data_IF_235503623318
#
_entry.id   IF_235503623318
#
_cell.length_a   1.000
_cell.length_b   1.000
_cell.length_c   1.000
_cell.angle_alpha   90.00
_cell.angle_beta   90.00
_cell.angle_gamma   90.00
#
_symmetry.space_group_name_H-M   'P 1'
#
loop_
_entity.id
_entity.type
_entity.pdbx_description
1 polymer ?
#
# COMPACT_ATOMS: atom_id res chain seq x y z
N UNK A 1 24.42 1.63 -13.42
CA UNK A 1 23.43 1.99 -12.31
C UNK A 1 22.10 1.94 -12.42
N UNK A 2 21.87 1.07 -13.33
CA UNK A 2 20.14 0.63 -13.85
C UNK A 2 19.97 -0.60 -12.74
N UNK A 3 20.85 -1.36 -12.11
CA UNK A 3 20.45 -2.47 -11.21
C UNK A 3 19.79 -2.09 -9.98
N UNK A 4 20.73 -0.58 -9.83
CA UNK A 4 20.40 -0.35 -8.49
C UNK A 4 18.60 0.63 -8.58
N UNK A 5 18.28 0.79 -9.56
CA UNK A 5 17.18 1.65 -10.01
C UNK A 5 16.09 0.26 -10.21
N UNK A 6 16.88 -0.96 -10.30
CA UNK A 6 15.79 -1.76 -11.08
C UNK A 6 15.15 -2.34 -9.39
N UNK A 7 16.25 -2.16 -8.80
CA UNK A 7 15.76 -2.99 -7.01
C UNK A 7 15.34 -2.18 -6.49
N UNK A 8 15.52 -0.74 -6.54
CA UNK A 8 13.96 0.17 -6.35
C UNK A 8 13.09 -0.37 -6.45
N UNK A 9 12.71 -0.20 -8.25
CA UNK A 9 11.47 -0.74 -8.49
C UNK A 9 10.76 -2.04 -8.02
N UNK A 10 11.62 -2.74 -7.81
CA UNK A 10 11.16 -4.51 -7.02
C UNK A 10 10.33 -4.26 -5.81
N UNK A 11 11.36 -3.70 -5.20
CA UNK A 11 11.22 -2.84 -3.76
C UNK A 11 9.65 -2.22 -3.87
N UNK A 12 9.29 -1.19 -4.32
CA UNK A 12 8.11 -0.50 -4.94
C UNK A 12 6.94 -0.87 -5.51
N UNK A 13 7.30 -2.35 -6.40
CA UNK A 13 6.23 -3.41 -6.90
C UNK A 13 6.04 -3.85 -5.60
N UNK A 14 6.90 -4.55 -4.73
CA UNK A 14 6.11 -5.07 -3.65
C UNK A 14 5.55 -4.42 -2.26
N UNK A 15 5.71 -3.50 -2.61
CA UNK A 15 4.78 -2.74 -1.19
C UNK A 15 3.37 -2.30 -1.62
N UNK A 16 3.93 -2.01 -3.40
CA UNK A 16 2.16 -1.86 -4.25
C UNK A 16 1.27 -2.93 -4.19
N UNK A 17 2.11 -4.12 -4.31
CA UNK A 17 0.79 -5.16 -4.32
C UNK A 17 0.89 -5.88 -2.58
N UNK A 18 1.25 -5.63 -1.83
CA UNK A 18 1.32 -5.75 -0.23
C UNK A 18 -0.06 -4.47 -0.07
N UNK A 19 -0.32 -3.52 -0.74
CA UNK A 19 -0.69 -2.65 -0.33
C UNK A 19 -2.42 -2.74 -1.11
N UNK A 20 -2.61 -3.11 -2.41
CA UNK A 20 -3.96 -4.58 -2.87
C UNK A 20 -4.45 -5.22 -2.43
N UNK A 21 -3.63 -6.00 -1.80
CA UNK A 21 -3.67 -6.98 -1.46
C UNK A 21 -4.47 -6.73 0.24
N UNK A 22 -4.19 -5.58 0.84
CA UNK A 22 -4.85 -5.23 2.20
C UNK A 22 -6.15 -4.44 1.46
N UNK A 23 -5.94 -3.48 0.67
CA UNK A 23 -7.28 -3.27 -0.06
C UNK A 23 -8.47 -4.30 -0.77
N UNK A 24 -7.84 -5.26 -1.30
CA UNK A 24 -9.09 -6.87 -1.14
C UNK A 24 -9.62 -7.19 -0.05
N UNK A 25 -8.24 -7.48 1.03
CA UNK A 25 -9.06 -8.17 2.32
C UNK A 25 -9.88 -7.01 3.05
N UNK A 26 -9.56 -5.29 2.85
CA UNK A 26 -10.61 -4.57 3.02
C UNK A 26 -12.05 -5.01 2.79
N UNK A 27 -12.58 -5.23 1.81
CA UNK A 27 -13.56 -5.49 0.61
C UNK A 27 -14.23 -6.61 0.91
N UNK A 28 -13.31 -7.51 0.94
CA UNK A 28 -14.33 -8.83 1.24
C UNK A 28 -14.21 -8.89 2.68
N UNK A 29 -13.68 -8.33 3.75
CA UNK A 29 -13.90 -8.54 5.34
C UNK A 29 -15.53 -7.33 5.52
N UNK A 30 -15.25 -6.48 4.85
CA UNK A 30 -16.54 -5.40 4.63
C UNK A 30 -17.69 -5.87 4.30
N UNK A 31 -17.58 -6.64 2.80
CA UNK A 31 -18.81 -6.91 2.17
C UNK A 31 -19.49 -8.37 3.00
N UNK A 32 -18.46 -8.87 3.83
CA UNK A 32 -19.01 -10.42 4.80
C UNK A 32 -18.47 -11.75 3.86
N UNK A 33 -17.92 -11.30 2.95
CA UNK A 33 -17.13 -12.16 2.06
C UNK A 33 -16.08 -13.69 2.83
N UNK A 34 -15.12 -12.90 3.57
CA UNK A 34 -14.45 -13.18 4.54
C UNK A 34 -14.55 -12.83 6.43
N UNK A 35 -14.64 -13.87 7.33
CA UNK A 35 -14.84 -13.73 8.54
C UNK A 35 -13.96 -13.84 8.79
N UNK A 36 -13.65 -12.24 9.89
CA UNK A 36 -12.71 -11.78 10.61
C UNK A 36 -12.43 -12.94 12.04
N UNK A 37 -13.49 -13.59 12.57
CA UNK A 37 -13.46 -14.31 13.57
C UNK A 37 -12.76 -15.57 12.92
N UNK A 38 -12.63 -16.32 11.89
CA UNK A 38 -11.73 -16.94 11.23
C UNK A 38 -9.71 -16.83 11.76
N UNK A 39 -9.12 -17.35 12.60
CA UNK A 39 -8.17 -17.31 13.13
C UNK A 39 -7.10 -16.97 12.07
N UNK A 40 -7.32 -17.77 10.98
CA UNK A 40 -6.35 -17.63 9.83
C UNK A 40 -6.25 -16.07 9.18
N UNK A 41 -8.08 -15.69 8.64
CA UNK A 41 -8.16 -14.40 8.16
C UNK A 41 -7.69 -13.25 8.95
N UNK A 42 -7.88 -13.74 10.66
CA UNK A 42 -7.44 -12.45 11.51
C UNK A 42 -5.77 -12.31 11.28
N UNK A 43 -5.28 -13.03 11.49
CA UNK A 43 -3.36 -13.11 11.28
C UNK A 43 -2.91 -12.37 9.93
N UNK A 44 -3.78 -12.82 8.71
CA UNK A 44 -3.27 -12.29 7.42
C UNK A 44 -3.73 -10.81 7.36
N UNK A 45 -4.91 -10.50 8.33
CA UNK A 45 -5.11 -9.22 8.56
C UNK A 45 -4.39 -8.02 9.27
N UNK A 46 -4.61 -8.83 10.60
CA UNK A 46 -3.35 -8.13 11.17
C UNK A 46 -1.70 -8.14 10.88
N UNK A 47 -1.54 -8.91 10.47
CA UNK A 47 0.13 -8.80 9.56
C UNK A 47 -0.01 -7.68 8.66
N UNK A 48 -0.94 -7.79 7.48
CA UNK A 48 -1.03 -6.55 6.78
C UNK A 48 -1.11 -5.31 7.30
N UNK A 49 -2.16 -5.10 8.40
CA UNK A 49 -1.98 -3.75 8.95
C UNK A 49 -0.63 -3.74 9.71
N UNK A 50 0.16 -4.37 10.58
CA UNK A 50 1.37 -4.09 11.05
C UNK A 50 2.05 -3.64 10.10
N UNK A 51 2.85 -4.24 8.78
CA UNK A 51 2.98 -3.81 8.62
C UNK A 51 2.81 -2.39 7.35
N UNK A 52 2.05 -2.24 6.97
CA UNK A 52 1.47 -0.74 6.58
C UNK A 52 1.38 -0.11 7.31
N UNK A 53 0.91 -0.03 8.60
CA UNK A 53 1.06 1.19 9.68
C UNK A 53 1.85 2.28 9.59
N UNK A 54 3.09 1.57 9.43
CA UNK A 54 3.96 3.19 9.86
C UNK A 54 4.13 3.93 8.29
N UNK A 55 3.24 3.74 7.09
CA UNK A 55 2.93 4.23 6.23
C UNK A 55 1.67 4.79 6.23
N UNK A 56 0.39 4.09 6.94
CA UNK A 56 -0.57 4.29 6.67
C UNK A 56 -0.75 5.79 7.86
N UNK A 57 0.09 5.40 8.84
CA UNK A 57 -0.68 6.00 10.37
C UNK A 57 -0.18 7.90 9.98
N UNK A 58 0.40 8.50 9.16
CA UNK A 58 0.80 9.56 9.06
C UNK A 58 -0.23 9.77 7.94
N UNK A 59 -0.44 9.10 7.03
CA UNK A 59 -1.12 9.63 5.90
C UNK A 59 -2.96 10.00 6.41
N UNK A 60 -3.03 8.96 7.17
CA UNK A 60 -4.42 8.97 7.83
C UNK A 60 -4.32 10.04 9.09
N UNK A 61 -3.22 10.85 9.70
CA UNK A 61 -3.49 11.56 10.18
C UNK A 61 -3.35 13.33 9.43
N UNK A 62 -2.93 13.47 8.23
CA UNK A 62 -3.42 14.11 7.28
C UNK A 62 -4.28 14.72 6.75
N UNK A 63 -5.42 13.34 6.96
CA UNK A 63 -6.72 13.36 6.30
C UNK A 63 -7.67 13.81 6.91
N UNK A 64 -8.90 14.74 5.85
CA UNK A 64 -10.00 14.87 7.39
C UNK A 64 -10.85 13.36 7.74
N UNK A 65 -11.15 13.62 8.79
CA UNK A 65 -12.30 11.99 9.27
C UNK A 65 -13.51 12.23 8.00
N UNK A 66 -13.23 10.68 6.96
CA UNK A 66 -14.55 10.68 6.33
C UNK A 66 -15.31 9.25 6.36
N UNK A 67 -15.61 9.24 7.89
CA UNK A 67 -16.41 8.38 8.24
C UNK A 67 -16.69 7.14 7.76
N UNK A 68 -15.65 6.86 8.00
CA UNK A 68 -15.22 4.99 8.23
C UNK A 68 -14.75 4.69 7.14
N UNK A 69 -14.48 5.36 5.79
CA UNK A 69 -13.64 5.06 4.69
C UNK A 69 -12.37 5.56 4.51
N UNK A 70 -11.50 4.32 4.43
CA UNK A 70 -10.01 4.35 4.99
C UNK A 70 -9.29 5.04 3.59
N UNK A 71 -9.20 6.05 3.12
CA UNK A 71 -8.24 6.21 1.93
C UNK A 71 -7.08 6.36 1.89
N UNK A 72 -6.29 5.67 3.14
CA UNK A 72 -4.73 6.10 3.12
C UNK A 72 -4.19 4.52 2.00
N UNK A 73 -4.72 4.19 1.79
CA UNK A 73 -4.13 2.77 0.42
C UNK A 73 -4.19 3.45 -0.38
N UNK A 74 -5.42 4.30 -0.95
CA UNK A 74 -5.50 4.99 -2.55
C UNK A 74 -4.23 5.62 -2.34
N UNK A 75 -4.21 6.95 -1.61
CA UNK A 75 -2.91 7.72 -1.14
C UNK A 75 -1.31 7.36 -1.72
N UNK A 76 -1.29 6.05 -0.75
CA UNK A 76 0.33 5.47 -0.83
C UNK A 76 0.34 4.84 -2.33
N UNK A 77 -0.72 4.31 -3.29
CA UNK A 77 -0.43 3.62 -4.27
C UNK A 77 -0.36 4.71 -5.41
N UNK A 78 -1.16 6.32 -5.18
CA UNK A 78 -0.86 7.54 -5.66
C UNK A 78 0.48 7.88 -5.39
N UNK A 79 0.77 7.70 -4.12
CA UNK A 79 2.27 8.30 -3.79
C UNK A 79 3.73 6.95 -4.46
N UNK A 80 3.16 5.52 -4.44
CA UNK A 80 3.93 4.83 -4.89
C UNK A 80 4.83 5.13 -6.58
N UNK A 81 3.71 5.46 -7.44
CA UNK A 81 2.95 5.72 -8.87
C UNK A 81 3.63 6.65 -9.19
N UNK A 82 3.56 7.76 -8.40
CA UNK A 82 4.27 9.19 -8.50
C UNK A 82 5.72 8.52 -8.20
N UNK A 83 6.28 8.21 -7.17
CA UNK A 83 7.71 8.23 -6.99
C UNK A 83 8.62 7.22 -7.93
N UNK A 84 7.27 6.27 -8.50
CA UNK A 84 8.24 5.94 -9.94
C UNK A 84 7.95 6.70 -10.78
N UNK A 85 7.33 7.43 -11.28
CA UNK A 85 7.42 8.52 -12.65
C UNK A 85 8.79 9.23 -11.82
N UNK A 86 8.85 9.60 -11.15
CA UNK A 86 9.97 10.84 -10.85
C UNK A 86 11.21 9.94 -10.95
N UNK A 87 11.82 8.87 -10.25
CA UNK A 87 12.75 8.08 -10.60
C UNK A 87 12.92 7.76 -11.91
N UNK A 88 11.77 6.90 -12.65
CA UNK A 88 11.87 6.86 -14.00
C UNK A 88 13.03 8.06 -15.14
N UNK A 89 11.88 9.17 -14.67
CA UNK A 89 12.05 10.40 -15.48
C UNK A 89 13.60 11.01 -15.54
N UNK A 90 14.09 11.00 -14.03
CA UNK A 90 15.23 11.58 -13.81
C UNK A 90 16.42 10.36 -13.66
N UNK A 91 16.06 9.12 -13.48
CA UNK A 91 16.68 8.00 -14.29
C UNK A 91 16.99 8.03 -16.05
N UNK A 92 16.45 8.25 -16.66
CA UNK A 92 16.36 8.61 -17.93
C UNK A 92 17.38 9.58 -18.80
N UNK A 93 16.93 10.87 -17.92
CA UNK A 93 17.58 12.29 -18.04
C UNK A 93 19.36 12.17 -17.88
N UNK A 94 19.61 11.16 -17.24
CA UNK A 94 21.09 10.81 -16.33
C UNK A 94 21.61 9.97 -17.36
N UNK A 95 21.09 9.07 -18.27
CA UNK A 95 21.62 8.32 -19.50
C UNK A 95 22.07 8.87 -20.45
#
# INVERSE_FOLDING_TARGET
MGSLIQIIFMLLNIVWWIVIIHVIMSWLLNFGILNYNQSFVRQIWTSLERILEPIYRPIRSALPSLGGLDLAPLIVLLGITAIRIIISRNAMYLM
#
